data_IF_065896720122
#
_entry.id   IF_065896720122
#
_cell.length_a   1.000
_cell.length_b   1.000
_cell.length_c   1.000
_cell.angle_alpha   90.00
_cell.angle_beta   90.00
_cell.angle_gamma   90.00
#
_symmetry.space_group_name_H-M   'P 1'
#
loop_
_entity.id
_entity.type
_entity.pdbx_description
1 polymer ?
#
# COMPACT_ATOMS: atom_id res chain seq x y z
N UNK A 1 -0.42 -6.61 10.56
CA UNK A 1 0.27 -6.51 9.18
C UNK A 1 1.71 -6.74 9.24
N UNK A 2 2.38 -6.58 10.83
CA UNK A 2 3.86 -7.40 10.52
C UNK A 2 3.84 -8.69 10.92
N UNK A 3 2.79 -9.29 11.38
CA UNK A 3 2.44 -10.69 11.69
C UNK A 3 2.14 -11.49 10.52
N UNK A 4 1.84 -10.72 9.17
CA UNK A 4 1.52 -11.12 7.82
C UNK A 4 2.77 -10.95 6.82
N UNK A 5 3.87 -10.10 7.08
CA UNK A 5 4.97 -9.43 6.58
C UNK A 5 6.11 -10.96 7.08
N UNK A 6 5.95 -11.00 8.53
CA UNK A 6 6.95 -12.71 9.12
C UNK A 6 6.37 -13.46 8.23
N UNK A 7 4.91 -13.92 8.25
CA UNK A 7 4.13 -15.32 7.31
C UNK A 7 4.69 -15.20 6.16
N UNK A 8 5.21 -14.40 5.27
CA UNK A 8 5.00 -13.89 4.38
C UNK A 8 6.95 -14.36 3.60
N UNK A 9 7.57 -13.79 4.75
CA UNK A 9 9.26 -13.72 4.82
C UNK A 9 9.74 -15.76 4.89
N UNK A 10 8.51 -16.27 6.16
CA UNK A 10 8.87 -17.09 6.21
C UNK A 10 8.72 -18.21 4.99
N UNK A 11 7.09 -18.11 4.38
CA UNK A 11 6.93 -18.81 3.02
C UNK A 11 7.80 -18.74 1.66
N UNK A 12 8.61 -17.32 1.83
CA UNK A 12 9.51 -17.25 0.98
C UNK A 12 11.00 -18.06 1.52
N UNK A 13 11.64 -17.78 2.78
CA UNK A 13 12.47 -18.92 3.09
C UNK A 13 12.41 -20.46 3.23
N UNK A 14 10.62 -21.32 2.72
CA UNK A 14 10.46 -22.44 2.95
C UNK A 14 10.40 -22.96 1.46
N UNK A 15 10.75 -21.65 0.57
CA UNK A 15 10.54 -22.20 -1.16
C UNK A 15 8.73 -22.20 -1.02
N UNK A 16 8.02 -21.65 -0.19
CA UNK A 16 6.49 -21.97 -0.98
C UNK A 16 6.13 -21.17 -1.38
N UNK A 17 6.69 -19.63 -1.48
CA UNK A 17 6.23 -18.57 -2.50
C UNK A 17 7.82 -18.12 -3.10
N UNK A 18 7.82 -18.53 -5.23
CA UNK A 18 8.68 -18.05 -5.65
C UNK A 18 8.96 -16.20 -5.84
N UNK A 19 10.17 -15.94 -6.07
CA UNK A 19 10.41 -14.24 -6.49
C UNK A 19 11.31 -14.07 -7.42
N UNK A 20 11.43 -13.35 -8.09
CA UNK A 20 12.54 -12.70 -8.98
C UNK A 20 13.76 -12.35 -7.83
N UNK A 21 14.89 -12.78 -8.74
CA UNK A 21 16.11 -11.99 -7.97
C UNK A 21 16.20 -10.94 -7.68
N UNK A 22 16.99 -10.21 -6.41
CA UNK A 22 16.58 -9.19 -6.17
C UNK A 22 15.54 -8.78 -5.70
N UNK A 23 14.38 -9.16 -5.16
CA UNK A 23 13.25 -8.89 -4.71
C UNK A 23 12.91 -9.53 -3.80
N UNK A 24 13.15 -10.49 -3.10
CA UNK A 24 13.11 -11.76 -2.82
C UNK A 24 12.19 -11.72 -1.07
N UNK A 25 12.24 -10.17 -0.68
CA UNK A 25 10.99 -9.92 0.72
C UNK A 25 10.28 -9.57 0.75
N UNK A 26 8.80 -9.67 0.94
CA UNK A 26 7.75 -8.04 1.07
C UNK A 26 8.43 -6.95 1.65
N UNK A 27 8.23 -5.92 1.14
CA UNK A 27 8.14 -4.64 1.43
C UNK A 27 7.49 -4.45 2.36
N UNK A 28 7.69 -3.89 3.35
CA UNK A 28 6.65 -2.91 4.68
C UNK A 28 6.61 -1.46 4.30
N UNK A 29 5.85 -0.43 4.51
CA UNK A 29 6.13 0.56 4.57
C UNK A 29 4.38 1.27 5.17
N UNK A 30 4.43 2.22 5.64
CA UNK A 30 3.51 2.82 6.47
C UNK A 30 3.05 3.88 5.35
N UNK A 31 2.11 4.20 5.72
CA UNK A 31 1.15 4.91 4.10
C UNK A 31 1.81 6.69 4.13
N UNK A 32 1.86 6.90 5.59
CA UNK A 32 2.46 8.27 6.03
C UNK A 32 3.90 8.39 5.38
N UNK A 33 4.86 8.02 5.51
CA UNK A 33 6.38 7.75 5.25
C UNK A 33 6.59 7.50 3.59
N UNK A 34 5.44 6.61 3.06
CA UNK A 34 5.46 6.54 1.69
C UNK A 34 5.23 8.10 1.32
N UNK A 35 4.24 8.15 1.71
CA UNK A 35 3.36 9.76 0.99
C UNK A 35 4.73 10.64 0.94
N UNK A 36 5.53 11.33 1.82
CA UNK A 36 6.69 12.13 2.22
C UNK A 36 7.60 11.52 1.16
N UNK A 37 7.93 10.43 0.90
CA UNK A 37 9.17 10.11 -0.01
C UNK A 37 9.10 10.85 -1.18
N UNK A 38 7.88 11.34 -1.68
CA UNK A 38 7.80 12.01 -3.24
C UNK A 38 8.43 13.10 -2.82
N UNK A 39 8.69 14.21 -2.04
CA UNK A 39 9.08 15.14 -1.35
C UNK A 39 10.56 14.92 -0.99
N UNK A 40 10.84 13.90 -0.56
CA UNK A 40 12.34 13.72 0.17
C UNK A 40 13.18 12.65 -0.22
N UNK A 41 12.55 11.87 -0.92
CA UNK A 41 13.41 10.28 -2.05
C UNK A 41 12.35 9.98 -2.82
N UNK A 42 13.02 11.00 -4.12
CA UNK A 42 10.88 10.20 -5.12
C UNK A 42 12.01 8.77 -6.21
N UNK A 43 13.05 8.59 -5.95
CA UNK A 43 13.93 7.40 -6.32
C UNK A 43 13.24 5.97 -5.80
N UNK A 44 12.85 6.25 -3.98
CA UNK A 44 12.94 5.83 -3.16
C UNK A 44 11.21 5.26 -3.37
N UNK A 45 10.58 6.07 -3.59
CA UNK A 45 8.93 6.10 -3.69
C UNK A 45 8.55 5.51 -4.78
N UNK A 46 9.90 5.31 -6.06
CA UNK A 46 9.53 4.68 -7.50
C UNK A 46 9.72 3.31 -6.77
N UNK A 47 10.76 2.60 -5.93
CA UNK A 47 10.74 1.65 -5.80
C UNK A 47 10.09 0.80 -5.07
N UNK A 48 8.98 1.73 -4.35
CA UNK A 48 8.55 0.90 -4.10
C UNK A 48 6.87 0.95 -4.47
N UNK A 49 6.59 1.69 -5.47
CA UNK A 49 5.63 1.47 -6.45
C UNK A 49 5.63 0.17 -7.31
N UNK A 50 7.34 -0.26 -7.04
CA UNK A 50 7.52 -1.11 -8.62
C UNK A 50 8.33 -2.39 -7.30
N UNK A 51 7.93 -2.57 -6.05
CA UNK A 51 8.04 -3.67 -5.18
C UNK A 51 7.35 -5.06 -5.23
N UNK A 52 7.54 -6.16 -5.71
CA UNK A 52 6.83 -7.07 -5.61
C UNK A 52 5.74 -7.43 -4.77
N UNK A 53 6.40 -7.34 -3.72
CA UNK A 53 5.04 -7.51 -2.68
C UNK A 53 4.95 -6.61 -1.76
N UNK A 54 4.04 -5.43 -1.66
CA UNK A 54 4.30 -4.38 -0.46
C UNK A 54 3.27 -4.23 0.29
N UNK A 55 3.67 -4.14 1.41
CA UNK A 55 2.75 -4.54 3.05
C UNK A 55 2.50 -2.77 2.91
N UNK A 56 1.45 -2.26 2.92
CA UNK A 56 1.35 -0.78 3.11
C UNK A 56 0.29 -0.56 4.85
N UNK A 57 0.95 -0.35 5.90
CA UNK A 57 0.50 0.22 7.32
C UNK A 57 -0.16 1.32 7.33
N UNK A 58 -0.72 1.06 7.59
CA UNK A 58 -1.96 2.47 8.42
C UNK A 58 -2.59 3.74 7.23
N UNK A 59 -3.07 2.70 6.30
CA UNK A 59 -3.62 3.67 5.12
C UNK A 59 -4.50 4.88 5.96
N UNK A 60 -4.39 5.76 5.70
CA UNK A 60 -5.60 6.92 6.25
C UNK A 60 -4.48 8.35 7.00
N UNK A 61 -3.55 7.90 7.25
CA UNK A 61 -3.05 8.91 7.90
C UNK A 61 -2.16 9.82 6.98
N UNK A 62 -1.68 9.13 5.79
CA UNK A 62 -0.77 10.00 5.14
C UNK A 62 -1.61 11.03 3.95
N UNK A 63 -1.05 12.25 3.67
CA UNK A 63 -1.76 13.16 3.09
C UNK A 63 -2.63 12.79 1.77
N UNK A 64 -3.43 13.24 1.14
CA UNK A 64 -3.68 12.63 -0.40
C UNK A 64 -3.08 13.36 -1.34
N UNK A 65 -2.65 14.99 -0.87
CA UNK A 65 -1.54 14.89 -1.98
C UNK A 65 -0.78 15.89 -1.42
N UNK A 66 0.93 15.79 -2.03
CA UNK A 66 2.11 16.26 -1.94
C UNK A 66 2.38 17.46 -2.58
N UNK A 67 2.86 18.68 -2.43
CA UNK A 67 3.33 19.74 -3.34
C UNK A 67 4.97 19.55 -3.01
N UNK A 68 5.38 19.35 -4.27
CA UNK A 68 6.66 20.01 -4.14
C UNK A 68 7.26 20.57 -5.37
N UNK A 69 8.11 21.54 -5.32
CA UNK A 69 8.19 22.57 -6.49
C UNK A 69 7.47 22.33 -7.41
N UNK A 70 6.23 23.25 -7.15
CA UNK A 70 5.16 23.77 -7.55
C UNK A 70 4.22 22.45 -8.35
N UNK A 71 4.61 21.27 -8.53
CA UNK A 71 4.30 19.93 -8.62
C UNK A 71 3.07 19.24 -7.53
N UNK A 72 2.45 18.96 -8.21
CA UNK A 72 1.24 18.57 -7.34
C UNK A 72 1.23 16.63 -7.58
N UNK A 73 0.71 15.91 -6.37
CA UNK A 73 1.25 14.31 -6.59
C UNK A 73 0.60 14.06 -5.50
N UNK A 74 -0.38 12.96 -5.55
CA UNK A 74 -1.03 12.25 -5.38
C UNK A 74 -0.60 10.86 -4.94
N UNK A 75 -0.10 10.40 -3.70
CA UNK A 75 1.06 9.48 -3.19
C UNK A 75 0.64 7.92 -3.38
N UNK A 76 -0.96 8.09 -3.24
CA UNK A 76 -1.44 6.86 -2.85
C UNK A 76 -2.26 6.83 -4.14
N UNK A 77 -2.87 7.26 -4.90
CA UNK A 77 -3.34 7.38 -5.88
C UNK A 77 -2.63 6.69 -7.40
N UNK A 78 -1.24 7.18 -7.12
CA UNK A 78 -0.37 7.02 -8.33
C UNK A 78 0.10 5.96 -8.04
N UNK A 79 0.59 5.37 -6.76
CA UNK A 79 0.84 3.97 -6.46
C UNK A 79 0.27 2.84 -6.75
N UNK A 80 -1.10 3.20 -6.23
CA UNK A 80 -2.64 2.30 -6.47
C UNK A 80 -2.76 1.92 -8.27
N UNK A 81 -2.81 3.32 -8.94
CA UNK A 81 -2.48 2.83 -10.40
C UNK A 81 -1.55 2.23 -11.23
N UNK A 82 -0.41 2.44 -10.24
CA UNK A 82 1.00 1.45 -11.18
C UNK A 82 0.78 0.51 -10.86
N UNK A 83 0.83 -0.10 -9.55
CA UNK A 83 0.42 -1.47 -9.09
C UNK A 83 -0.71 -2.34 -9.55
N UNK A 84 -1.86 -1.54 -9.65
CA UNK A 84 -3.10 -2.46 -10.56
C UNK A 84 -2.74 -2.84 -12.26
N UNK A 85 -1.91 -1.16 -12.27
CA UNK A 85 -1.63 -2.05 -14.26
C UNK A 85 -0.70 -2.86 -14.09
N UNK A 86 0.31 -3.12 -13.17
CA UNK A 86 1.12 -4.42 -12.93
C UNK A 86 1.02 -5.52 -12.40
N UNK A 87 -0.31 -5.36 -11.78
CA UNK A 87 -0.97 -6.38 -11.06
C UNK A 87 0.21 -7.08 -10.02
N UNK A 88 0.47 -6.17 -9.43
CA UNK A 88 1.69 -6.35 -8.10
C UNK A 88 0.86 -6.21 -7.25
N UNK A 89 1.08 -7.59 -6.00
CA UNK A 89 0.50 -8.24 -4.74
C UNK A 89 0.46 -6.59 -4.18
N UNK A 90 -0.40 -6.59 -3.24
CA UNK A 90 -0.88 -5.27 -1.98
C UNK A 90 -1.32 -5.68 -1.08
N UNK A 91 -1.13 -5.55 0.21
CA UNK A 91 -1.67 -5.88 1.30
C UNK A 91 -1.37 -4.06 1.80
N UNK A 92 -2.96 -3.70 2.72
CA UNK A 92 -2.92 -2.76 3.10
C UNK A 92 -3.79 -2.83 4.53
N UNK A 93 -3.18 -2.17 5.67
CA UNK A 93 -4.29 -1.84 6.26
C UNK A 93 -4.76 -0.53 7.00
N UNK A 94 -5.93 -0.23 7.76
CA UNK A 94 -6.64 0.93 7.47
C UNK A 94 -6.82 0.73 9.07
N UNK A 95 -7.31 1.79 9.95
CA UNK A 95 -8.14 2.33 10.82
C UNK A 95 -9.77 2.84 10.26
N UNK A 96 -9.54 3.16 8.74
CA UNK A 96 -10.40 4.01 8.31
C UNK A 96 -12.18 2.48 7.80
N UNK A 97 -12.75 2.85 7.95
CA UNK A 97 -14.26 2.20 7.32
C UNK A 97 -14.14 1.90 5.76
N UNK A 98 -14.62 1.13 5.16
CA UNK A 98 -14.91 1.09 3.36
C UNK A 98 -15.55 2.76 3.25
N UNK A 99 -16.14 3.05 3.86
CA UNK A 99 -16.90 4.19 3.42
C UNK A 99 -16.10 5.11 3.54
N UNK A 100 -15.49 5.60 4.85
CA UNK A 100 -14.25 6.47 5.01
C UNK A 100 -13.02 6.33 3.84
N UNK A 101 -13.15 5.67 3.82
CA UNK A 101 -11.73 5.08 2.79
C UNK A 101 -12.37 5.86 1.47
N UNK A 102 -13.50 5.92 0.62
CA UNK A 102 -13.64 6.27 -0.37
C UNK A 102 -14.08 7.93 -0.11
N UNK A 103 -14.42 8.64 1.14
CA UNK A 103 -14.49 9.59 1.38
C UNK A 103 -13.17 10.67 1.44
N UNK A 104 -12.08 9.71 1.60
CA UNK A 104 -11.04 10.30 1.88
C UNK A 104 -10.15 10.55 0.19
N UNK A 105 -10.60 10.00 -0.70
CA UNK A 105 -9.99 9.58 -1.62
C UNK A 105 -10.55 10.25 -2.96
N UNK A 106 -11.95 10.41 -2.88
CA UNK A 106 -13.19 11.46 -3.40
C UNK A 106 -12.63 11.24 -5.13
N UNK A 107 -12.49 10.34 -5.51
CA UNK A 107 -12.34 9.49 -7.02
C UNK A 107 -12.55 8.57 -7.18
N UNK A 108 -13.71 8.32 -7.81
CA UNK A 108 -14.67 7.01 -8.20
C UNK A 108 -13.72 6.07 -8.71
N UNK A 109 -12.27 6.53 -10.20
CA UNK A 109 -11.78 5.46 -10.45
C UNK A 109 -11.04 5.19 -9.26
N UNK A 110 -10.69 5.53 -8.04
CA UNK A 110 -9.41 4.63 -7.41
C UNK A 110 -10.38 3.97 -6.29
N UNK A 111 -11.70 4.41 -6.12
CA UNK A 111 -12.61 3.45 -5.69
C UNK A 111 -13.16 2.26 -6.18
N UNK A 112 -13.51 2.23 -7.60
CA UNK A 112 -13.42 1.42 -8.50
C UNK A 112 -12.23 0.49 -8.44
N UNK A 113 -11.08 0.95 -8.27
CA UNK A 113 -9.82 0.16 -8.77
C UNK A 113 -9.30 -0.66 -7.38
N UNK A 114 -9.71 -0.22 -6.13
CA UNK A 114 -9.48 -0.82 -5.12
C UNK A 114 -10.96 -1.79 -4.55
N UNK A 115 -11.71 -1.92 -5.44
CA UNK A 115 -12.80 -3.16 -5.49
C UNK A 115 -12.57 -3.90 -6.34
N UNK A 116 -12.18 -3.65 -7.38
CA UNK A 116 -11.41 -4.78 -8.07
C UNK A 116 -10.25 -5.46 -7.49
N UNK A 117 -9.27 -4.70 -7.00
CA UNK A 117 -7.81 -5.65 -6.40
C UNK A 117 -7.75 -6.14 -4.99
N UNK A 118 -8.92 -5.44 -4.40
CA UNK A 118 -9.26 -6.08 -2.86
C UNK A 118 -10.03 -6.42 -2.19
N UNK A 119 -9.32 -8.31 -1.64
CA UNK A 119 -10.45 -8.64 -0.66
C UNK A 119 -10.17 -7.46 0.28
N UNK A 120 -11.92 -7.14 0.89
CA UNK A 120 -11.81 -6.14 2.34
C UNK A 120 -12.23 -7.35 3.08
N UNK A 121 -11.28 -7.31 4.45
CA UNK A 121 -11.60 -7.82 5.32
C UNK A 121 -11.81 -6.85 6.74
N UNK A 122 -13.15 -6.74 7.44
CA UNK A 122 -13.01 -6.44 8.79
C UNK A 122 -13.26 -6.39 10.04
N UNK A 123 -12.01 -6.18 10.67
CA UNK A 123 -11.87 -6.64 12.20
C UNK A 123 -12.69 -5.60 13.15
N UNK A 124 -13.64 -6.39 14.09
CA UNK A 124 -14.57 -5.27 15.23
C UNK A 124 -13.36 -5.93 16.84
N UNK A 125 -13.04 -4.69 17.16
CA UNK A 125 -12.39 -4.97 17.72
C UNK A 125 -12.43 -5.13 19.35
N UNK A 126 -14.04 -5.06 19.58
CA UNK A 126 -14.66 -4.76 20.88
C UNK A 126 -14.44 -6.71 21.03
N UNK A 127 -14.47 -7.49 20.11
CA UNK A 127 -14.27 -9.18 20.59
C UNK A 127 -12.49 -9.31 21.04
N UNK A 128 -11.86 -8.19 21.16
CA UNK A 128 -10.85 -8.62 21.83
C UNK A 128 -10.17 -8.14 22.91
N UNK A 129 -11.56 -7.49 23.70
CA UNK A 129 -11.45 -6.64 24.85
C UNK A 129 -12.16 -7.87 26.24
#
# INVERSE_FOLDING_TARGET
LKAIRDLLVHLVDSNKISYCEGDKYPRFVKARDMAYMIHEDINEFRAIMNTKFLLIDDLGAEPTEIVTYGMHYKPFDELLDYRYEQMLPTIISSNLTAIDIGQKYDDPRIVDRMHEMFDILSFEEASFR
#
